data_IF_334984138704
#
_entry.id   IF_334984138704
#
_cell.length_a   1.000
_cell.length_b   1.000
_cell.length_c   1.000
_cell.angle_alpha   90.00
_cell.angle_beta   90.00
_cell.angle_gamma   90.00
#
_symmetry.space_group_name_H-M   'P 1'
#
loop_
_entity.id
_entity.type
_entity.pdbx_description
1 polymer ?
#
# COMPACT_ATOMS: atom_id res chain seq x y z
N UNK A 1 17.78 14.45 -3.91
CA UNK A 1 17.93 13.27 -2.94
C UNK A 1 16.46 13.05 -2.73
N UNK A 2 16.17 11.83 -2.85
CA UNK A 2 14.78 10.86 -2.34
C UNK A 2 15.23 10.02 -1.02
N UNK A 3 14.83 10.56 0.10
CA UNK A 3 14.98 9.54 1.04
C UNK A 3 13.20 9.27 1.68
N UNK A 4 13.12 7.95 1.76
CA UNK A 4 12.10 7.06 1.91
C UNK A 4 12.21 6.54 3.78
N UNK A 5 11.55 7.38 4.70
CA UNK A 5 11.65 6.39 5.95
C UNK A 5 10.57 5.10 6.10
N UNK A 6 11.18 4.19 6.35
CA UNK A 6 10.61 3.33 6.69
C UNK A 6 10.54 2.02 7.74
N UNK A 7 9.69 1.70 8.23
CA UNK A 7 9.90 0.42 9.38
C UNK A 7 8.99 -0.94 8.78
N UNK A 8 9.80 -1.44 9.16
CA UNK A 8 9.57 -3.14 8.67
C UNK A 8 8.33 -3.37 9.16
N UNK A 9 7.23 -4.24 8.24
CA UNK A 9 6.09 -4.56 8.56
C UNK A 9 4.99 -3.91 8.57
N UNK A 10 5.20 -2.57 8.74
CA UNK A 10 4.08 -1.44 8.30
C UNK A 10 3.44 -1.33 7.31
N UNK A 11 2.97 -0.34 6.84
CA UNK A 11 2.25 0.06 6.05
C UNK A 11 3.49 0.92 4.80
N UNK A 12 4.20 0.93 5.49
CA UNK A 12 5.32 1.52 4.46
C UNK A 12 6.25 0.46 3.69
N UNK A 13 5.56 -0.42 3.77
CA UNK A 13 6.65 -1.89 2.79
C UNK A 13 5.65 -2.43 1.77
N UNK A 14 4.24 -1.42 1.57
CA UNK A 14 3.61 -1.48 0.62
C UNK A 14 4.57 -0.05 -0.72
N UNK A 15 5.19 0.52 -0.26
CA UNK A 15 6.07 1.95 -0.96
C UNK A 15 7.33 1.11 -1.22
N UNK A 16 8.14 0.38 -0.15
CA UNK A 16 9.67 -0.53 -0.75
C UNK A 16 9.00 -1.43 -1.97
N UNK A 17 7.46 -2.27 -1.70
CA UNK A 17 7.15 -2.86 -2.82
C UNK A 17 7.29 -2.50 -4.15
N UNK A 18 6.74 -1.02 -4.50
CA UNK A 18 6.76 -0.39 -5.34
C UNK A 18 8.04 0.21 -5.81
N UNK A 19 8.76 0.77 -5.13
CA UNK A 19 10.34 0.96 -5.51
C UNK A 19 11.01 -0.60 -6.53
N UNK A 20 10.63 -1.85 -5.39
CA UNK A 20 11.60 -3.11 -6.24
C UNK A 20 10.37 -3.27 -7.62
N UNK A 21 9.05 -3.32 -7.79
CA UNK A 21 8.45 -3.45 -9.06
C UNK A 21 8.80 -2.10 -10.16
N UNK A 22 9.45 -0.94 -9.65
CA UNK A 22 9.64 -0.06 -10.75
C UNK A 22 11.30 -0.16 -10.68
N UNK A 23 11.85 -1.07 -10.25
CA UNK A 23 13.66 -1.47 -10.53
C UNK A 23 14.07 -0.03 -10.09
N UNK A 24 14.00 0.77 -8.84
CA UNK A 24 14.51 2.06 -8.37
C UNK A 24 15.16 1.99 -7.02
N UNK A 25 15.09 0.65 -6.63
CA UNK A 25 16.01 0.75 -5.40
C UNK A 25 17.19 1.31 -5.29
N UNK A 26 18.08 1.37 -6.02
CA UNK A 26 19.51 2.13 -6.25
C UNK A 26 19.49 3.85 -5.82
N UNK A 27 18.12 3.92 -5.97
CA UNK A 27 17.51 5.80 -6.80
C UNK A 27 16.91 6.43 -4.92
N UNK A 28 16.82 5.46 -4.46
CA UNK A 28 16.08 5.92 -2.89
C UNK A 28 17.46 5.37 -1.62
N UNK A 29 17.00 6.29 -0.87
CA UNK A 29 18.14 7.10 0.09
C UNK A 29 17.15 6.19 0.95
N UNK A 30 17.61 4.50 1.57
CA UNK A 30 16.28 4.54 2.70
C UNK A 30 16.75 3.98 3.99
N UNK A 31 16.04 4.92 5.38
CA UNK A 31 15.98 5.29 6.72
C UNK A 31 15.50 3.96 7.34
N UNK A 32 15.37 3.52 7.87
CA UNK A 32 15.34 2.24 8.68
C UNK A 32 14.76 3.13 10.17
N UNK A 33 13.32 3.47 10.19
CA UNK A 33 12.85 3.83 11.86
C UNK A 33 12.08 3.37 12.49
N UNK A 34 11.99 3.70 14.01
CA UNK A 34 11.16 2.78 14.82
C UNK A 34 9.85 3.46 14.69
N UNK A 35 8.90 2.96 15.20
CA UNK A 35 7.45 3.90 15.38
C UNK A 35 6.74 2.83 16.46
N UNK A 36 5.48 3.78 17.01
CA UNK A 36 4.85 3.05 17.92
C UNK A 36 3.54 2.37 17.19
N UNK A 37 3.74 0.89 17.45
CA UNK A 37 2.79 -0.11 16.86
C UNK A 37 1.33 -0.36 17.37
N UNK A 38 0.37 -0.85 16.38
CA UNK A 38 -0.94 -0.69 16.84
C UNK A 38 -1.05 -1.66 18.16
N UNK A 39 0.00 -2.26 18.69
CA UNK A 39 0.17 -3.57 20.03
C UNK A 39 0.79 -2.39 20.93
N UNK A 40 0.87 -1.18 20.86
CA UNK A 40 1.39 -0.54 21.96
C UNK A 40 3.42 -0.77 21.84
N UNK A 41 3.71 -1.69 21.06
CA UNK A 41 4.88 -2.04 21.16
C UNK A 41 5.95 -0.83 20.34
N UNK A 42 7.32 -0.68 20.59
CA UNK A 42 8.23 0.20 19.95
C UNK A 42 7.87 1.93 20.71
N UNK A 43 8.86 2.47 19.67
CA UNK A 43 9.02 3.82 20.34
C UNK A 43 8.86 5.32 19.34
N UNK A 44 8.81 6.00 19.57
CA UNK A 44 8.90 7.38 18.22
C UNK A 44 9.90 7.65 17.85
N UNK A 45 10.82 7.65 17.02
CA UNK A 45 12.08 8.03 16.53
C UNK A 45 12.41 9.16 16.47
N UNK A 46 13.20 9.61 16.75
CA UNK A 46 14.08 10.88 17.26
C UNK A 46 14.66 11.59 15.35
N UNK A 47 15.29 10.79 14.69
CA UNK A 47 15.09 10.40 13.12
C UNK A 47 13.92 10.78 12.35
N UNK A 48 12.82 10.03 12.90
CA UNK A 48 12.22 10.00 12.05
C UNK A 48 11.45 11.98 11.37
N UNK A 49 10.93 12.03 10.94
CA UNK A 49 10.70 13.68 10.70
C UNK A 49 9.22 13.37 9.98
N UNK A 50 8.58 12.63 9.99
CA UNK A 50 7.02 12.33 9.90
C UNK A 50 6.57 13.21 11.19
N UNK A 51 5.69 14.22 11.09
CA UNK A 51 4.86 14.98 12.19
C UNK A 51 4.31 14.04 13.49
N UNK A 52 3.99 13.53 13.14
CA UNK A 52 3.11 11.92 13.13
C UNK A 52 3.94 10.75 14.30
N UNK A 53 4.90 11.19 13.99
CA UNK A 53 6.00 9.55 14.03
C UNK A 53 5.28 8.55 13.29
N UNK A 54 4.96 8.43 12.06
CA UNK A 54 4.20 7.64 11.53
C UNK A 54 5.75 7.27 10.03
N UNK A 55 4.80 6.20 9.45
CA UNK A 55 5.52 5.79 8.08
C UNK A 55 4.13 5.39 6.88
N UNK A 56 4.88 5.47 5.91
CA UNK A 56 5.61 5.97 4.89
C UNK A 56 6.06 7.13 5.46
N UNK A 57 7.02 7.86 5.16
CA UNK A 57 7.35 9.56 4.69
C UNK A 57 8.36 8.83 3.30
N UNK A 58 8.17 10.10 2.39
CA UNK A 58 8.68 10.13 1.44
C UNK A 58 9.46 12.08 1.91
N UNK A 59 11.10 12.05 1.36
CA UNK A 59 11.31 13.64 1.33
C UNK A 59 12.10 13.20 0.04
N UNK A 60 11.68 14.53 -1.01
CA UNK A 60 12.33 14.72 -1.59
C UNK A 60 13.16 16.12 -2.12
N UNK A 61 14.20 16.91 -1.65
CA UNK A 61 14.94 18.06 -1.56
C UNK A 61 14.64 18.63 -0.55
N UNK A 62 14.36 17.73 0.69
CA UNK A 62 13.98 18.96 2.18
C UNK A 62 11.91 19.30 1.60
N UNK A 63 11.38 18.47 0.42
CA UNK A 63 9.82 18.54 1.02
C UNK A 63 9.40 16.78 1.01
N UNK A 64 8.67 17.59 2.37
CA UNK A 64 7.86 15.95 3.13
C UNK A 64 6.52 15.77 2.55
N UNK A 65 6.55 14.54 1.97
CA UNK A 65 5.41 14.21 0.97
C UNK A 65 5.15 12.85 1.54
N UNK A 66 3.82 12.79 2.12
CA UNK A 66 3.02 12.00 2.99
C UNK A 66 1.80 11.40 2.31
N UNK A 67 1.14 10.61 3.01
CA UNK A 67 -0.31 9.43 2.43
C UNK A 67 0.87 8.75 1.17
N UNK A 68 0.20 7.09 1.46
CA UNK A 68 1.04 6.46 0.77
C UNK A 68 0.47 6.40 -0.97
N UNK A 69 -0.39 6.99 -1.20
CA UNK A 69 -1.00 7.13 -2.43
C UNK A 69 -0.45 8.22 -3.22
N UNK A 70 -0.28 9.58 -2.56
CA UNK A 70 0.24 10.66 -2.96
C UNK A 70 2.10 9.97 -3.61
N UNK A 71 2.41 9.32 -2.29
CA UNK A 71 4.16 9.17 -2.27
C UNK A 71 4.39 7.94 -3.60
N UNK A 72 3.49 6.61 -4.25
CA UNK A 72 3.57 6.56 -4.87
C UNK A 72 3.35 6.98 -6.34
N UNK A 73 2.75 7.81 -6.70
CA UNK A 73 2.36 8.65 -7.64
C UNK A 73 3.44 9.99 -7.69
N UNK A 74 3.97 10.40 -6.49
CA UNK A 74 4.97 11.38 -6.77
C UNK A 74 6.15 10.64 -7.41
N UNK A 75 6.70 9.26 -7.02
CA UNK A 75 7.95 8.15 -7.25
C UNK A 75 7.35 8.06 -8.82
N UNK A 76 6.37 7.52 -9.61
CA UNK A 76 6.23 7.28 -10.90
C UNK A 76 6.05 8.72 -11.63
N UNK A 77 5.55 9.99 -11.26
CA UNK A 77 6.14 11.08 -11.65
C UNK A 77 7.33 11.88 -11.74
N UNK A 78 8.17 11.08 -10.63
CA UNK A 78 9.37 11.60 -10.54
C UNK A 78 10.45 10.22 -11.87
N UNK A 79 10.10 9.47 -11.97
CA UNK A 79 10.93 8.55 -12.71
C UNK A 79 9.60 7.62 -13.99
N UNK A 80 9.73 8.68 -14.79
CA UNK A 80 8.06 8.25 -15.90
C UNK A 80 8.46 7.19 -16.79
N UNK A 81 10.13 7.01 -16.98
CA UNK A 81 10.34 5.81 -17.75
C UNK A 81 10.43 4.40 -16.89
N UNK A 82 10.20 4.03 -16.10
CA UNK A 82 9.94 2.51 -15.12
C UNK A 82 8.58 2.93 -14.44
N UNK A 83 8.02 4.37 -14.30
CA UNK A 83 6.71 3.92 -14.27
C UNK A 83 5.50 3.43 -15.31
N UNK A 84 5.99 3.77 -16.63
CA UNK A 84 5.32 3.70 -17.85
C UNK A 84 5.25 1.52 -17.77
N UNK A 85 6.12 1.27 -17.33
CA UNK A 85 6.15 -0.23 -17.17
C UNK A 85 5.29 -1.15 -16.22
N UNK A 86 5.15 -0.11 -15.12
CA UNK A 86 3.94 -0.71 -14.28
C UNK A 86 2.74 0.07 -13.41
N UNK A 87 2.62 0.74 -14.76
CA UNK A 87 1.10 1.98 -14.51
C UNK A 87 0.71 2.17 -15.91
N UNK A 88 -0.42 3.08 -16.03
CA UNK A 88 -1.25 3.96 -17.29
C UNK A 88 -0.32 5.03 -16.99
N UNK A 89 0.10 5.79 -18.27
CA UNK A 89 1.03 7.19 -18.60
C UNK A 89 -0.47 8.10 -18.19
N UNK A 90 0.05 9.02 -17.09
CA UNK A 90 -0.27 10.20 -16.48
C UNK A 90 -1.63 10.94 -17.69
N UNK A 91 -2.59 11.35 -17.39
CA UNK A 91 -3.36 11.76 -18.36
C UNK A 91 -4.57 10.94 -18.99
N UNK A 92 -4.29 9.68 -19.27
CA UNK A 92 -5.06 8.80 -19.78
C UNK A 92 -6.45 8.50 -19.17
N UNK A 93 -7.45 7.79 -19.87
CA UNK A 93 -8.37 6.92 -19.08
C UNK A 93 -7.90 6.16 -17.94
N UNK A 94 -7.69 5.41 -18.34
CA UNK A 94 -6.87 4.41 -17.42
C UNK A 94 -6.09 4.18 -16.14
N UNK A 95 -5.58 5.63 -16.41
CA UNK A 95 -4.57 6.40 -15.74
C UNK A 95 -5.60 6.96 -14.40
N UNK A 96 -6.93 7.77 -14.75
CA UNK A 96 -8.00 8.02 -13.92
C UNK A 96 -8.49 6.95 -13.37
N UNK A 97 -8.40 5.40 -13.73
CA UNK A 97 -9.28 4.58 -13.48
C UNK A 97 -8.54 3.66 -12.28
N UNK A 98 -7.21 4.16 -12.69
CA UNK A 98 -5.71 3.64 -11.00
C UNK A 98 -6.24 4.73 -9.96
N UNK A 99 -5.96 5.63 -10.33
CA UNK A 99 -5.99 6.56 -9.14
C UNK A 99 -7.43 6.55 -8.87
N UNK A 100 -8.24 6.26 -9.25
CA UNK A 100 -9.99 6.18 -8.37
C UNK A 100 -9.83 4.51 -7.56
N UNK A 101 -8.66 3.60 -7.91
CA UNK A 101 -8.39 2.41 -6.85
C UNK A 101 -7.57 2.68 -5.84
N UNK A 102 -6.69 3.45 -6.17
CA UNK A 102 -5.70 3.99 -5.07
C UNK A 102 -6.33 5.03 -4.18
N UNK A 103 -7.15 5.63 -4.58
CA UNK A 103 -7.78 6.79 -3.60
C UNK A 103 -9.03 5.72 -2.98
N UNK A 104 -9.66 4.86 -3.49
CA UNK A 104 -11.19 3.68 -2.80
C UNK A 104 -9.85 3.33 -1.92
N UNK A 105 -8.59 2.85 -1.90
CA UNK A 105 -8.14 1.84 -0.67
C UNK A 105 -7.77 2.78 0.19
N UNK A 106 -7.02 3.94 0.40
CA UNK A 106 -7.19 4.66 1.24
C UNK A 106 -8.32 5.29 2.11
N UNK A 107 -9.22 5.76 1.83
CA UNK A 107 -10.44 6.75 1.76
C UNK A 107 -11.82 5.74 1.85
N UNK A 108 -11.60 4.18 1.36
CA UNK A 108 -12.42 3.15 1.44
C UNK A 108 -12.08 1.80 2.44
N UNK A 109 -11.47 1.71 1.94
CA UNK A 109 -11.05 0.21 2.17
C UNK A 109 -10.64 0.14 3.21
N UNK A 110 -9.33 0.64 3.91
CA UNK A 110 -8.60 1.06 4.76
C UNK A 110 -9.45 1.07 6.48
N UNK A 111 -10.18 2.15 6.22
CA UNK A 111 -10.99 2.29 6.92
C UNK A 111 -11.79 1.50 7.37
N UNK A 112 -12.95 0.35 6.26
CA UNK A 112 -13.59 -0.69 6.61
C UNK A 112 -12.71 -1.71 7.60
N UNK A 113 -11.53 -1.57 7.25
CA UNK A 113 -10.95 -3.12 7.83
C UNK A 113 -10.57 -2.37 9.13
N UNK A 114 -10.09 -0.83 9.44
CA UNK A 114 -10.59 -0.89 10.95
C UNK A 114 -11.48 -0.51 11.77
N UNK A 115 -12.43 -0.66 11.28
CA UNK A 115 -13.93 -0.16 11.54
C UNK A 115 -14.18 -1.61 12.11
N UNK A 116 -13.85 -2.57 11.07
CA UNK A 116 -13.65 -4.07 11.39
C UNK A 116 -12.97 -4.75 12.28
N UNK A 117 -11.56 -4.47 12.73
CA UNK A 117 -10.91 -4.64 13.21
C UNK A 117 -11.23 -4.13 15.14
N UNK A 118 -11.76 -3.36 14.91
CA UNK A 118 -12.62 -2.38 16.31
C UNK A 118 -13.51 -2.97 16.94
N UNK A 119 -14.15 -3.77 15.12
CA UNK A 119 -15.79 -4.15 16.19
C UNK A 119 -16.89 -2.59 16.02
N UNK A 120 -16.23 -1.92 15.38
CA UNK A 120 -16.99 -0.43 14.98
C UNK A 120 -18.49 -0.70 14.24
N UNK A 121 -19.71 -0.63 14.23
CA UNK A 121 -20.74 -0.28 13.64
C UNK A 121 -21.20 0.61 13.61
N UNK A 122 -22.07 1.68 12.95
CA UNK A 122 -22.79 2.68 13.43
C UNK A 122 -23.45 3.31 11.77
N UNK A 123 -24.37 3.73 11.60
CA UNK A 123 -24.70 3.90 10.56
C UNK A 123 -24.89 5.11 9.68
N UNK A 124 -24.12 6.27 10.20
CA UNK A 124 -23.28 6.95 9.09
C UNK A 124 -21.87 6.75 8.59
N UNK A 125 -21.04 5.55 8.96
CA UNK A 125 -20.08 4.71 8.43
C UNK A 125 -20.58 4.02 7.56
N UNK A 126 -21.62 3.01 7.52
CA UNK A 126 -22.32 2.22 6.79
C UNK A 126 -22.80 3.50 5.19
N UNK A 127 -23.44 4.69 5.60
CA UNK A 127 -23.42 5.25 4.57
C UNK A 127 -22.65 6.07 3.84
N UNK A 128 -21.20 6.01 4.57
CA UNK A 128 -20.22 7.11 4.32
C UNK A 128 -19.67 5.95 3.36
N UNK A 129 -18.97 4.86 3.81
CA UNK A 129 -17.91 3.74 3.29
C UNK A 129 -18.56 2.54 2.79
N UNK A 130 -19.85 2.35 3.07
CA UNK A 130 -20.45 1.05 2.87
C UNK A 130 -20.22 0.17 4.04
N UNK A 131 -20.37 -1.11 3.97
CA UNK A 131 -19.87 -2.29 4.76
C UNK A 131 -18.86 -2.97 3.99
N UNK A 132 -18.16 -4.00 4.57
CA UNK A 132 -17.17 -4.90 4.34
C UNK A 132 -17.46 -5.58 3.00
N UNK A 133 -18.65 -6.18 3.18
CA UNK A 133 -19.13 -7.18 2.07
C UNK A 133 -19.44 -6.48 0.51
N UNK A 134 -20.32 -5.25 0.88
CA UNK A 134 -20.11 -4.28 -0.39
C UNK A 134 -18.99 -4.39 -1.46
N UNK A 135 -17.25 -3.73 -0.19
CA UNK A 135 -16.17 -3.81 -0.78
C UNK A 135 -15.34 -4.81 -0.89
N UNK A 136 -15.82 -6.10 -0.54
CA UNK A 136 -15.48 -7.28 -0.89
C UNK A 136 -15.88 -7.54 -2.48
N UNK A 137 -17.55 -7.47 -2.42
CA UNK A 137 -18.40 -7.57 -3.77
C UNK A 137 -18.03 -6.49 -5.16
N UNK A 138 -17.50 -5.34 -4.47
CA UNK A 138 -16.71 -4.13 -5.83
C UNK A 138 -15.38 -5.01 -6.09
N UNK A 139 -14.64 -5.74 -5.31
CA UNK A 139 -12.94 -6.36 -6.15
C UNK A 139 -13.71 -7.74 -6.29
N UNK A 140 -14.52 -8.26 -5.71
CA UNK A 140 -14.94 -9.63 -6.65
C UNK A 140 -15.42 -9.50 -8.37
N UNK A 141 -16.19 -8.43 -8.24
CA UNK A 141 -16.90 -7.90 -10.07
C UNK A 141 -15.80 -7.29 -10.52
N UNK A 142 -14.93 -6.44 -10.04
CA UNK A 142 -13.49 -6.20 -11.08
C UNK A 142 -12.50 -7.28 -11.05
N UNK A 143 -12.20 -7.97 -10.24
CA UNK A 143 -11.36 -9.29 -10.75
C UNK A 143 -12.07 -10.48 -11.26
N UNK A 144 -13.96 -11.16 -11.49
CA UNK A 144 -14.20 -11.68 -12.54
C UNK A 144 -13.29 -11.62 -13.63
N UNK A 145 -13.18 -11.42 -14.54
CA UNK A 145 -12.63 -10.82 -15.72
C UNK A 145 -10.70 -10.92 -15.67
N UNK A 146 -10.29 -10.37 -14.51
CA UNK A 146 -9.42 -9.39 -14.56
C UNK A 146 -8.21 -10.71 -13.42
N UNK A 147 -6.84 -10.61 -14.29
CA UNK A 147 -5.80 -10.80 -13.30
C UNK A 147 -5.79 -10.11 -11.73
N UNK A 148 -5.64 -8.72 -12.07
CA UNK A 148 -5.49 -7.91 -11.69
C UNK A 148 -6.38 -6.72 -11.48
N UNK A 149 -6.36 -5.54 -11.00
CA UNK A 149 -7.32 -4.63 -11.03
C UNK A 149 -7.39 -3.68 -12.20
N UNK A 150 -5.88 -3.44 -12.58
CA UNK A 150 -6.35 -2.82 -13.92
C UNK A 150 -5.72 -3.52 -15.11
N UNK A 151 -6.47 -4.61 -14.96
CA UNK A 151 -5.63 -5.93 -15.93
C UNK A 151 -5.42 -7.24 -15.78
N UNK A 152 -4.08 -7.04 -16.50
CA UNK A 152 -2.85 -8.58 -16.53
C UNK A 152 -2.17 -8.12 -15.73
N UNK A 153 -1.55 -6.86 -15.62
CA UNK A 153 -0.23 -6.73 -14.95
C UNK A 153 -0.50 -6.09 -13.34
N UNK A 154 0.28 -6.61 -12.40
CA UNK A 154 0.36 -5.61 -10.94
C UNK A 154 0.38 -4.45 -11.41
N UNK A 155 -0.54 -3.52 -10.35
CA UNK A 155 -0.45 -1.91 -10.39
C UNK A 155 -0.20 -1.63 -9.30
N UNK A 156 -0.05 0.02 -8.56
CA UNK A 156 0.11 0.49 -7.58
C UNK A 156 -1.27 0.18 -7.19
N UNK A 157 -2.55 0.15 -7.67
CA UNK A 157 -3.85 0.03 -7.56
C UNK A 157 -3.85 -1.20 -6.66
N UNK A 158 -3.12 -2.46 -7.03
CA UNK A 158 -3.07 -3.75 -6.63
C UNK A 158 -2.31 -3.72 -5.29
N UNK A 159 -1.45 -2.94 -5.33
CA UNK A 159 -0.34 -2.94 -3.83
C UNK A 159 -1.15 -2.46 -2.91
N UNK A 160 -2.10 -1.05 -3.18
CA UNK A 160 -2.92 -0.23 -1.92
C UNK A 160 -3.69 -1.24 -1.73
N UNK A 161 -4.49 -2.02 -2.89
CA UNK A 161 -5.19 -2.38 -1.96
C UNK A 161 -5.58 -3.73 -1.10
N UNK A 162 -4.19 -4.56 -1.75
CA UNK A 162 -3.89 -6.06 -1.18
C UNK A 162 -3.73 -5.91 0.01
N UNK A 163 -2.03 -4.83 0.24
CA UNK A 163 -1.67 -4.52 1.17
C UNK A 163 -2.71 -4.12 2.61
N UNK A 164 -4.06 -4.26 2.98
CA UNK A 164 -4.83 -3.80 3.69
C UNK A 164 -5.39 -5.35 4.19
N UNK A 165 -5.30 -6.42 3.34
CA UNK A 165 -5.82 -7.38 4.01
C UNK A 165 -5.19 -8.51 4.95
N UNK A 166 -3.83 -8.08 4.88
CA UNK A 166 -3.16 -8.79 6.53
C UNK A 166 -3.56 -8.43 7.17
N UNK A 167 -4.17 -7.30 7.91
CA UNK A 167 -4.78 -7.19 9.27
C UNK A 167 -6.02 -7.16 9.73
N UNK A 168 -6.85 -7.89 8.86
CA UNK A 168 -8.30 -7.71 8.77
C UNK A 168 -8.03 -9.54 10.04
N UNK A 169 -8.58 -9.00 11.42
CA UNK A 169 -9.06 -10.59 11.58
C UNK A 169 -9.84 -11.93 11.04
N UNK A 170 -8.96 -13.13 11.34
CA UNK A 170 -9.57 -13.96 10.72
C UNK A 170 -9.49 -14.46 9.34
N UNK A 171 -8.40 -13.37 8.96
CA UNK A 171 -8.00 -13.14 7.39
C UNK A 171 -9.09 -12.61 6.26
N UNK A 172 -9.17 -12.78 5.03
CA UNK A 172 -9.43 -12.46 3.79
C UNK A 172 -11.38 -13.45 3.79
N UNK A 173 -12.22 -13.19 4.12
CA UNK A 173 -13.39 -13.55 3.93
C UNK A 173 -13.17 -14.66 2.41
N UNK A 174 -13.89 -15.44 2.65
CA UNK A 174 -13.64 -17.01 1.23
C UNK A 174 -14.53 -16.17 -0.05
N UNK A 175 -13.66 -15.27 -0.37
CA UNK A 175 -14.50 -14.73 -1.84
C UNK A 175 -13.40 -15.52 -2.74
N UNK A 176 -13.50 -16.86 -3.77
CA UNK A 176 -12.62 -17.19 -4.42
C UNK A 176 -11.63 -16.28 -5.88
N UNK A 177 -12.35 -15.37 -6.15
CA UNK A 177 -11.49 -14.57 -6.93
C UNK A 177 -10.55 -13.64 -6.27
N UNK A 178 -11.12 -12.83 -5.26
CA UNK A 178 -10.13 -12.37 -4.52
C UNK A 178 -9.01 -13.14 -3.48
N UNK A 179 -9.11 -14.32 -2.99
CA UNK A 179 -8.16 -15.35 -2.54
C UNK A 179 -7.22 -15.28 -3.65
N UNK A 180 -7.42 -15.77 -4.63
CA UNK A 180 -6.56 -16.13 -5.97
C UNK A 180 -6.21 -14.72 -6.40
N UNK A 181 -6.69 -13.56 -5.97
CA UNK A 181 -6.28 -12.26 -6.58
C UNK A 181 -5.00 -11.86 -5.47
N UNK A 182 -5.28 -12.20 -3.63
CA UNK A 182 -4.18 -11.98 -3.00
C UNK A 182 -3.11 -12.65 -3.15
N UNK A 183 -3.45 -13.50 -3.71
CA UNK A 183 -2.32 -15.25 -3.48
C UNK A 183 -1.45 -14.77 -4.95
N UNK A 184 -1.72 -14.23 -6.04
CA UNK A 184 -1.18 -13.54 -7.07
C UNK A 184 -0.21 -12.25 -6.66
N UNK A 185 -0.82 -11.42 -5.91
CA UNK A 185 -0.36 -10.34 -5.64
C UNK A 185 1.15 -10.49 -4.70
N UNK A 186 0.88 -11.26 -3.76
CA UNK A 186 1.95 -11.94 -2.92
C UNK A 186 3.00 -12.93 -3.23
N UNK A 187 2.35 -13.40 -4.45
CA UNK A 187 3.79 -14.32 -5.64
C UNK A 187 4.35 -13.16 -6.15
N UNK A 188 4.01 -12.19 -6.75
CA UNK A 188 4.57 -11.17 -7.30
C UNK A 188 6.16 -10.76 -7.15
N UNK A 189 7.39 -10.94 -7.82
CA UNK A 189 8.78 -10.50 -7.44
C UNK A 189 8.67 -9.27 -6.14
N UNK A 190 8.30 -8.42 -6.84
CA UNK A 190 8.49 -7.45 -5.98
C UNK A 190 7.91 -7.19 -4.52
N UNK A 191 6.74 -7.79 -4.31
CA UNK A 191 6.11 -8.47 -2.88
C UNK A 191 6.95 -9.24 -2.35
N UNK A 192 7.99 -10.38 -2.79
CA UNK A 192 9.06 -11.14 -2.36
C UNK A 192 9.99 -10.47 -1.91
N UNK A 193 10.23 -9.48 -2.94
CA UNK A 193 11.69 -8.52 -2.73
C UNK A 193 11.53 -8.02 -1.17
N UNK A 194 10.03 -7.10 -1.32
CA UNK A 194 9.97 -6.02 -0.05
C UNK A 194 9.85 -6.96 1.27
N UNK A 195 9.17 -7.89 1.30
CA UNK A 195 8.92 -9.36 2.10
C UNK A 195 10.83 -9.38 3.03
N UNK A 196 11.12 -10.25 2.01
CA UNK A 196 12.55 -10.47 2.53
C UNK A 196 13.38 -9.17 3.22
N UNK A 197 13.11 -8.00 2.25
CA UNK A 197 14.06 -6.62 2.95
C UNK A 197 13.46 -6.78 4.23
N UNK A 198 11.94 -6.40 4.55
CA UNK A 198 11.69 -6.25 5.76
C UNK A 198 12.27 -7.40 6.79
N UNK A 199 12.15 -8.57 6.70
CA UNK A 199 12.99 -9.91 7.00
C UNK A 199 14.59 -9.67 7.30
N UNK A 200 15.35 -8.74 6.69
CA UNK A 200 17.02 -8.62 6.65
C UNK A 200 16.85 -7.46 7.63
N UNK A 201 15.98 -6.48 7.60
CA UNK A 201 16.29 -5.15 8.23
C UNK A 201 15.35 -4.90 9.51
N UNK A 202 14.57 -5.80 9.78
CA UNK A 202 14.22 -6.03 11.24
C UNK A 202 14.87 -7.23 12.40
N UNK A 203 15.80 -8.11 11.62
CA UNK A 203 17.01 -8.53 12.03
C UNK A 203 17.73 -8.01 12.71
N UNK A 204 18.79 -6.95 12.17
CA UNK A 204 19.42 -6.29 12.37
C UNK A 204 19.35 -4.75 13.05
N UNK A 205 18.14 -4.71 13.43
CA UNK A 205 17.43 -4.01 14.45
C UNK A 205 16.94 -4.08 16.28
N UNK A 206 16.62 -5.65 16.14
CA UNK A 206 16.53 -6.71 16.98
C UNK A 206 18.46 -7.27 17.95
#
# INVERSE_FOLDING_TARGET
MLTLYHAPFSRSTRIVQLIELMGISDRIDLRIVQIVRSDGSGVRDAINPHPEGKVPLLVHDGVSIRETSAIMEHLMAVFPEEAARVAPRPGTPEHGAMLAWMAWSGAVLEPLVLLKIAAVEHPLMHSTFRDMDQALALLEKALMDRRFLMGAHLTPADILASSSFPYLPGGTPEHPAITDWLARCEAEPSSRAAAAFDAKKAKSAA
#
